data_IF_898797101902
#
_entry.id   IF_898797101902
#
_cell.length_a   1.000
_cell.length_b   1.000
_cell.length_c   1.000
_cell.angle_alpha   90.00
_cell.angle_beta   90.00
_cell.angle_gamma   90.00
#
_symmetry.space_group_name_H-M   'P 1'
#
loop_
_entity.id
_entity.type
_entity.pdbx_description
1 polymer ?
#
# COMPACT_ATOMS: atom_id res chain seq x y z
N UNK A 1 -23.05 -18.39 4.91
CA UNK A 1 -24.28 -17.78 5.85
C UNK A 1 -24.99 -18.43 6.35
N UNK A 2 -25.00 -18.91 7.74
CA UNK A 2 -25.66 -19.17 8.71
C UNK A 2 -27.12 -18.56 8.07
N UNK A 3 -27.88 -19.51 7.92
CA UNK A 3 -29.75 -19.15 8.24
C UNK A 3 -30.08 -19.21 9.14
N UNK A 4 -29.96 -17.87 9.65
CA UNK A 4 -30.07 -17.12 10.92
C UNK A 4 -32.17 -17.49 10.74
N UNK A 5 -32.76 -18.03 11.71
CA UNK A 5 -34.54 -18.49 11.73
C UNK A 5 -34.77 -17.05 12.52
N UNK A 6 -35.51 -16.17 12.10
CA UNK A 6 -36.18 -15.33 12.42
C UNK A 6 -37.40 -15.84 13.43
N UNK A 7 -37.67 -16.37 15.19
CA UNK A 7 -38.96 -15.84 15.80
C UNK A 7 -39.37 -14.93 16.16
N UNK A 8 -39.28 -13.20 15.85
CA UNK A 8 -39.83 -12.95 15.70
C UNK A 8 -41.49 -12.25 14.99
N UNK A 9 -42.24 -11.76 15.59
CA UNK A 9 -43.42 -11.27 15.37
C UNK A 9 -43.49 -10.43 14.60
N UNK A 10 -42.35 -9.42 14.57
CA UNK A 10 -42.07 -7.88 14.39
C UNK A 10 -41.07 -8.14 12.69
N UNK A 11 -41.43 -7.38 11.66
CA UNK A 11 -40.78 -7.54 10.56
C UNK A 11 -39.44 -6.54 10.77
N UNK A 12 -39.38 -5.38 11.68
CA UNK A 12 -38.37 -4.43 11.80
C UNK A 12 -37.18 -4.87 12.76
N UNK A 13 -36.63 -6.36 12.85
CA UNK A 13 -35.64 -6.72 13.46
C UNK A 13 -34.69 -5.61 12.71
N UNK A 14 -33.77 -4.50 13.59
CA UNK A 14 -32.63 -4.07 12.83
C UNK A 14 -31.17 -5.30 12.57
N UNK A 15 -30.99 -5.21 11.24
CA UNK A 15 -30.04 -6.26 10.96
C UNK A 15 -28.88 -5.77 11.62
N UNK A 16 -28.20 -6.52 12.58
CA UNK A 16 -27.13 -6.20 13.59
C UNK A 16 -25.68 -6.27 12.61
N UNK A 17 -24.91 -5.88 12.52
CA UNK A 17 -23.42 -6.24 11.79
C UNK A 17 -22.94 -7.38 12.27
N UNK A 18 -22.42 -8.57 11.52
CA UNK A 18 -21.77 -9.53 11.82
C UNK A 18 -20.79 -9.18 12.55
N UNK A 19 -20.26 -8.93 13.64
CA UNK A 19 -18.68 -8.85 14.38
C UNK A 19 -17.42 -8.88 13.59
N UNK A 20 -17.59 -10.18 13.14
CA UNK A 20 -16.53 -10.92 12.33
C UNK A 20 -16.84 -10.29 10.84
N UNK A 21 -17.59 -9.69 10.33
CA UNK A 21 -17.18 -8.97 8.90
C UNK A 21 -16.22 -8.01 8.37
N UNK A 22 -15.49 -7.42 9.58
CA UNK A 22 -14.32 -6.70 9.31
C UNK A 22 -13.37 -7.32 8.75
N UNK A 23 -13.36 -8.96 9.33
CA UNK A 23 -12.33 -9.82 9.25
C UNK A 23 -12.30 -10.39 7.98
N UNK A 24 -13.00 -11.23 7.54
CA UNK A 24 -13.98 -11.99 6.82
C UNK A 24 -14.26 -11.44 5.47
N UNK A 25 -14.74 -10.14 5.45
CA UNK A 25 -14.92 -9.14 4.17
C UNK A 25 -13.36 -8.75 3.48
N UNK A 26 -12.55 -8.53 4.40
CA UNK A 26 -11.78 -7.56 3.96
C UNK A 26 -10.45 -9.16 3.41
N UNK A 27 -10.42 -10.49 4.21
CA UNK A 27 -9.73 -11.20 3.53
C UNK A 27 -10.21 -12.02 2.03
N UNK A 28 -11.78 -11.60 2.06
CA UNK A 28 -12.46 -11.87 0.68
C UNK A 28 -11.72 -10.88 -0.24
N UNK A 29 -12.32 -9.36 0.34
CA UNK A 29 -11.40 -8.49 -0.47
C UNK A 29 -10.22 -8.47 -0.93
N UNK A 30 -9.30 -8.86 -0.02
CA UNK A 30 -7.45 -9.50 -0.62
C UNK A 30 -7.96 -10.83 -2.22
N UNK A 31 -8.25 -12.10 -1.58
CA UNK A 31 -8.34 -12.63 -2.52
C UNK A 31 -8.85 -12.36 -3.64
N UNK A 32 -10.32 -11.91 -3.62
CA UNK A 32 -11.23 -11.85 -4.21
C UNK A 32 -11.58 -13.04 -5.11
N UNK A 33 -11.23 -14.56 -4.79
CA UNK A 33 -11.46 -15.77 -5.60
C UNK A 33 -12.82 -15.96 -5.98
N UNK A 34 -13.67 -15.35 -5.52
CA UNK A 34 -15.24 -15.85 -6.52
C UNK A 34 -15.86 -14.87 -7.06
N UNK A 35 -14.69 -13.62 -7.84
CA UNK A 35 -15.06 -12.98 -8.85
C UNK A 35 -14.16 -13.36 -9.57
N UNK A 36 -14.80 -13.47 -11.27
CA UNK A 36 -14.18 -13.96 -12.20
C UNK A 36 -13.00 -12.92 -12.64
N UNK A 37 -11.89 -13.12 -12.94
CA UNK A 37 -10.69 -12.65 -13.22
C UNK A 37 -10.99 -11.14 -13.96
N UNK A 38 -12.31 -11.35 -15.05
CA UNK A 38 -12.17 -9.94 -15.98
C UNK A 38 -12.61 -8.70 -15.18
N UNK A 39 -13.43 -8.82 -14.05
CA UNK A 39 -14.17 -8.36 -12.98
C UNK A 39 -13.79 -8.15 -11.66
N UNK A 40 -12.09 -8.63 -11.19
CA UNK A 40 -11.56 -8.24 -10.18
C UNK A 40 -11.48 -6.77 -9.68
N UNK A 41 -11.26 -6.00 -8.90
CA UNK A 41 -11.04 -4.73 -8.96
C UNK A 41 -9.97 -4.44 -8.82
N UNK A 42 -9.05 -3.13 -8.65
CA UNK A 42 -7.59 -3.28 -8.50
C UNK A 42 -7.19 -2.95 -7.32
N UNK A 43 -7.88 -3.57 -6.35
CA UNK A 43 -7.50 -4.37 -4.75
C UNK A 43 -6.89 -5.34 -4.14
N UNK A 44 -6.25 -5.58 -3.03
CA UNK A 44 -5.12 -6.81 -2.95
C UNK A 44 -3.88 -7.41 -3.10
N UNK A 45 -4.44 -8.62 -3.68
CA UNK A 45 -3.35 -9.52 -4.29
C UNK A 45 -3.29 -9.50 -5.46
N UNK A 46 -4.69 -9.15 -6.18
CA UNK A 46 -4.39 -8.82 -7.93
C UNK A 46 -3.93 -7.32 -8.21
N UNK A 47 -4.20 -6.57 -7.27
CA UNK A 47 -3.14 -5.32 -7.71
C UNK A 47 -1.87 -5.43 -7.70
N UNK A 48 -1.22 -6.11 -6.61
CA UNK A 48 0.24 -6.42 -6.74
C UNK A 48 0.54 -7.65 -7.71
N UNK A 49 -0.04 -8.12 -8.18
CA UNK A 49 0.01 -8.90 -9.83
C UNK A 49 0.29 -7.89 -10.72
N UNK A 50 -0.78 -6.90 -11.08
CA UNK A 50 -0.83 -5.95 -11.61
C UNK A 50 0.46 -5.16 -11.46
N UNK A 51 0.61 -4.17 -10.77
CA UNK A 51 2.04 -4.02 -10.61
C UNK A 51 3.56 -4.33 -10.84
N UNK A 52 3.74 -5.77 -10.60
CA UNK A 52 4.87 -6.51 -11.12
C UNK A 52 5.09 -6.64 -12.58
N UNK A 53 3.59 -6.59 -13.07
CA UNK A 53 4.12 -7.70 -14.44
C UNK A 53 3.58 -6.34 -15.16
N UNK A 54 3.51 -6.54 -16.64
CA UNK A 54 4.45 -7.39 -17.39
C UNK A 54 6.07 -7.61 -16.89
N UNK A 55 6.60 -8.21 -16.65
CA UNK A 55 8.25 -8.34 -16.83
C UNK A 55 8.77 -8.85 -17.89
N UNK A 56 9.67 -7.55 -18.43
CA UNK A 56 10.47 -7.91 -19.65
C UNK A 56 11.72 -8.04 -19.27
N UNK A 57 12.62 -8.69 -20.09
CA UNK A 57 14.04 -8.74 -20.24
C UNK A 57 14.83 -7.86 -20.48
N UNK A 58 15.96 -7.47 -20.24
CA UNK A 58 17.09 -6.01 -20.72
C UNK A 58 17.20 -5.81 -21.90
N UNK A 59 16.54 -6.93 -22.82
CA UNK A 59 16.79 -6.87 -24.37
C UNK A 59 15.61 -6.32 -24.47
N UNK A 60 14.34 -6.79 -23.87
CA UNK A 60 13.06 -6.30 -24.26
C UNK A 60 12.48 -7.74 -25.37
N UNK A 61 13.47 -8.45 -25.27
CA UNK A 61 13.07 -9.60 -26.00
C UNK A 61 11.92 -10.29 -25.64
N UNK A 62 12.07 -10.66 -24.19
CA UNK A 62 11.02 -11.62 -23.74
C UNK A 62 10.49 -10.75 -22.94
N UNK A 63 8.94 -11.25 -22.83
CA UNK A 63 7.66 -10.51 -21.65
C UNK A 63 6.77 -11.49 -20.97
N UNK A 64 7.17 -11.66 -20.16
CA UNK A 64 6.52 -12.24 -19.07
C UNK A 64 5.11 -11.57 -18.54
N UNK A 65 4.30 -12.02 -19.16
CA UNK A 65 2.63 -11.18 -18.59
C UNK A 65 1.59 -12.21 -18.07
N UNK A 66 1.06 -11.23 -16.55
CA UNK A 66 0.13 -12.10 -16.08
C UNK A 66 -1.03 -12.12 -16.21
N UNK A 67 -1.66 -13.41 -16.27
CA UNK A 67 -2.78 -13.34 -16.43
C UNK A 67 -4.52 -13.36 -16.02
N UNK A 68 -3.96 -14.25 -14.77
CA UNK A 68 -4.93 -14.68 -13.96
C UNK A 68 -3.87 -15.73 -12.27
N UNK A 69 -4.85 -15.86 -11.26
CA UNK A 69 -4.12 -16.32 -10.50
C UNK A 69 -5.29 -17.29 -9.21
N UNK A 70 -4.97 -17.93 -8.95
CA UNK A 70 -6.13 -19.13 -8.15
C UNK A 70 -5.10 -19.96 -7.18
N UNK A 71 -6.27 -20.23 -5.95
CA UNK A 71 -5.65 -21.27 -4.95
C UNK A 71 -6.46 -22.78 -5.21
N UNK A 72 -5.14 -23.61 -5.00
CA UNK A 72 -5.81 -25.02 -4.75
C UNK A 72 -6.73 -25.33 -3.72
N UNK A 73 -7.00 -26.12 -3.27
CA UNK A 73 -7.55 -26.52 -2.03
C UNK A 73 -6.60 -26.81 -0.71
N UNK A 74 -6.72 -26.45 0.49
CA UNK A 74 -5.69 -26.81 1.38
C UNK A 74 -5.45 -28.38 1.42
N UNK A 75 -3.88 -28.73 1.71
CA UNK A 75 -4.07 -29.88 1.94
C UNK A 75 -3.87 -30.52 3.35
N UNK A 76 -4.12 -29.93 4.29
CA UNK A 76 -4.41 -30.10 5.57
C UNK A 76 -5.90 -29.52 5.97
N UNK A 77 -6.67 -30.06 6.95
CA UNK A 77 -8.13 -29.79 7.78
C UNK A 77 -7.46 -28.74 8.70
N UNK A 78 -8.37 -27.88 9.38
CA UNK A 78 -8.08 -26.66 10.45
C UNK A 78 -7.97 -27.44 11.34
N UNK A 79 -8.48 -28.63 11.41
CA UNK A 79 -8.08 -29.54 13.42
C UNK A 79 -6.54 -30.53 12.94
N UNK A 80 -6.19 -30.86 11.76
CA UNK A 80 -5.22 -31.07 11.22
C UNK A 80 -3.91 -30.38 11.86
N UNK A 81 -3.78 -29.25 11.75
CA UNK A 81 -3.12 -27.89 11.35
C UNK A 81 -3.08 -27.92 13.22
N UNK A 82 -4.10 -27.84 13.92
CA UNK A 82 -3.93 -27.67 15.37
C UNK A 82 -3.08 -28.55 15.98
N UNK A 83 -3.26 -30.07 15.70
CA UNK A 83 -3.19 -31.59 16.29
C UNK A 83 -1.33 -31.23 15.53
N UNK A 84 -1.36 -31.67 14.68
CA UNK A 84 0.35 -31.71 14.20
C UNK A 84 1.19 -30.14 14.09
N UNK A 85 0.69 -29.13 14.49
CA UNK A 85 1.13 -27.43 14.87
C UNK A 85 1.66 -27.05 13.30
N UNK A 86 0.47 -27.28 12.35
CA UNK A 86 1.38 -26.97 11.19
C UNK A 86 -0.07 -25.62 11.09
N UNK A 87 0.58 -24.72 9.71
CA UNK A 87 -0.07 -23.47 8.99
C UNK A 87 -1.06 -24.24 8.41
N UNK A 88 -2.25 -23.40 8.57
CA UNK A 88 -3.57 -23.85 7.00
C UNK A 88 -3.50 -23.02 6.61
N UNK A 89 -2.71 -23.01 5.37
CA UNK A 89 -2.47 -22.23 3.77
C UNK A 89 -2.94 -22.96 2.61
N UNK A 90 -2.78 -22.14 1.57
CA UNK A 90 -3.56 -22.91 0.12
C UNK A 90 -2.18 -22.62 -0.62
N UNK A 91 -2.21 -23.29 -1.98
CA UNK A 91 -1.44 -23.13 -2.53
C UNK A 91 -2.05 -22.01 -3.47
N UNK A 92 -0.91 -21.07 -4.21
CA UNK A 92 -0.53 -19.69 -4.94
C UNK A 92 -0.36 -19.80 -6.20
N UNK A 93 -1.01 -20.59 -7.06
CA UNK A 93 -0.44 -20.80 -8.53
C UNK A 93 -1.10 -19.42 -9.63
N UNK A 94 -0.21 -18.76 -10.40
CA UNK A 94 -0.44 -17.97 -11.10
C UNK A 94 -0.72 -18.50 -12.60
N UNK A 95 -1.52 -17.98 -13.85
CA UNK A 95 -1.39 -18.49 -14.87
C UNK A 95 -0.15 -16.92 -15.56
N UNK A 96 0.86 -17.88 -16.05
CA UNK A 96 1.46 -16.96 -16.46
C UNK A 96 1.64 -17.08 -18.62
N UNK A 97 1.77 -16.17 -18.90
CA UNK A 97 2.29 -16.56 -20.71
C UNK A 97 3.53 -15.72 -20.72
N UNK A 98 4.54 -16.15 -21.11
CA UNK A 98 5.74 -15.50 -22.13
C UNK A 98 5.24 -15.91 -23.49
N UNK A 99 5.78 -14.71 -23.87
CA UNK A 99 5.91 -14.99 -25.23
C UNK A 99 7.33 -13.33 -25.84
N UNK A 100 7.51 -13.76 -27.23
CA UNK A 100 9.14 -13.29 -27.76
C UNK A 100 8.44 -11.54 -28.60
N UNK A 101 8.97 -11.54 -28.14
CA UNK A 101 8.81 -9.50 -28.60
C UNK A 101 9.53 -9.10 -30.26
N UNK A 102 10.48 -10.17 -30.41
CA UNK A 102 11.74 -10.03 -31.41
C UNK A 102 10.87 -11.08 -32.28
N UNK A 103 11.08 -10.00 -33.58
CA UNK A 103 11.24 -10.68 -35.41
C UNK A 103 11.92 -11.16 -35.87
N UNK A 104 13.04 -11.90 -35.26
CA UNK A 104 14.59 -12.92 -35.07
C UNK A 104 13.89 -13.88 -34.48
N UNK A 105 12.93 -14.16 -33.54
CA UNK A 105 12.74 -15.22 -33.41
C UNK A 105 11.05 -15.39 -33.39
N UNK A 106 10.50 -15.83 -34.50
CA UNK A 106 9.09 -15.73 -35.09
C UNK A 106 8.60 -17.14 -34.67
N UNK A 107 9.76 -18.15 -34.89
CA UNK A 107 9.49 -19.85 -34.09
C UNK A 107 8.94 -19.76 -32.84
N UNK A 108 9.07 -18.77 -31.92
CA UNK A 108 9.26 -19.03 -30.39
C UNK A 108 8.03 -19.08 -30.16
N UNK A 109 6.97 -20.18 -29.56
CA UNK A 109 5.56 -20.66 -29.51
C UNK A 109 5.37 -20.02 -27.82
N UNK A 110 4.33 -19.11 -27.97
CA UNK A 110 3.89 -18.35 -26.74
C UNK A 110 3.55 -19.97 -26.25
N UNK A 111 3.91 -19.42 -24.82
CA UNK A 111 4.47 -20.61 -23.47
C UNK A 111 2.78 -19.86 -22.89
N UNK A 112 2.10 -20.59 -22.53
CA UNK A 112 1.02 -20.31 -21.01
C UNK A 112 1.03 -21.65 -20.38
N UNK A 113 0.97 -21.06 -18.95
CA UNK A 113 1.56 -21.99 -18.21
C UNK A 113 0.75 -21.29 -16.48
N UNK A 114 0.36 -22.60 -16.22
CA UNK A 114 0.45 -22.21 -14.22
C UNK A 114 1.76 -22.73 -13.24
N UNK A 115 2.24 -21.48 -12.58
CA UNK A 115 3.24 -21.77 -11.85
C UNK A 115 3.21 -21.83 -10.98
N UNK A 116 3.34 -22.39 -9.59
CA UNK A 116 3.32 -22.88 -8.52
C UNK A 116 4.33 -21.64 -8.28
N UNK A 117 3.36 -20.54 -7.19
CA UNK A 117 4.46 -19.41 -6.29
C UNK A 117 5.06 -20.33 -4.91
N UNK A 118 3.57 -20.63 -4.19
CA UNK A 118 4.19 -20.66 -2.69
C UNK A 118 2.77 -20.88 -2.09
N UNK A 119 2.83 -20.76 -0.97
CA UNK A 119 1.54 -21.06 0.01
C UNK A 119 1.30 -19.69 0.69
N UNK A 120 -0.30 -19.61 0.94
CA UNK A 120 -0.42 -18.34 1.69
C UNK A 120 -1.72 -18.60 2.57
N UNK A 121 -1.05 -18.39 4.09
CA UNK A 121 -2.34 -18.36 5.04
C UNK A 121 -3.30 -18.53 4.77
N UNK A 122 -4.40 -19.21 5.16
CA UNK A 122 -5.80 -18.97 5.07
C UNK A 122 -6.54 -18.78 5.76
N UNK A 123 -7.29 -17.92 6.03
CA UNK A 123 -8.78 -17.88 6.99
C UNK A 123 -9.66 -18.63 6.83
N UNK A 124 -10.12 -19.05 8.27
CA UNK A 124 -11.03 -20.12 8.99
C UNK A 124 -12.31 -19.47 8.36
N UNK A 125 -13.58 -20.11 8.62
CA UNK A 125 -14.80 -19.55 8.80
C UNK A 125 -15.61 -18.87 9.96
N UNK A 126 -14.46 -18.63 10.63
CA UNK A 126 -14.32 -17.93 12.09
C UNK A 126 -13.91 -16.89 12.02
N UNK A 127 -13.02 -17.00 10.77
CA UNK A 127 -12.24 -14.99 10.83
C UNK A 127 -10.69 -15.57 11.37
N UNK A 128 -10.31 -16.45 11.58
CA UNK A 128 -8.95 -16.72 12.66
C UNK A 128 -7.95 -17.42 11.75
N UNK A 129 -6.82 -17.37 11.52
CA UNK A 129 -5.99 -17.85 11.13
C UNK A 129 -5.06 -19.01 11.95
N UNK A 130 -4.69 -19.99 11.40
CA UNK A 130 -3.81 -21.14 12.15
C UNK A 130 -2.55 -21.34 11.21
N UNK A 131 -2.00 -20.91 12.72
CA UNK A 131 0.09 -20.67 12.31
C UNK A 131 0.64 -21.28 13.44
N UNK A 132 1.25 -22.44 13.11
CA UNK A 132 2.29 -23.40 13.49
C UNK A 132 1.27 -24.14 14.88
N UNK A 133 0.20 -24.71 14.39
CA UNK A 133 -0.99 -25.35 15.16
C UNK A 133 -1.65 -23.79 15.99
N UNK A 134 -1.44 -22.58 16.14
CA UNK A 134 -2.06 -21.89 16.91
C UNK A 134 -3.35 -21.17 16.56
N UNK A 135 -4.27 -20.99 17.07
CA UNK A 135 -5.17 -19.92 16.10
C UNK A 135 -4.65 -18.76 16.48
N UNK A 136 -5.05 -17.77 15.81
CA UNK A 136 -4.29 -16.61 15.70
C UNK A 136 -5.38 -15.52 15.15
N UNK A 137 -5.75 -13.70 15.28
CA UNK A 137 -6.93 -13.71 15.00
C UNK A 137 -5.79 -12.03 14.44
N UNK A 138 -5.89 -11.53 13.79
CA UNK A 138 -5.51 -10.42 13.16
C UNK A 138 -5.95 -8.85 13.99
N UNK A 139 -5.47 -8.33 15.00
CA UNK A 139 -6.27 -7.29 15.14
C UNK A 139 -6.33 -6.25 14.88
N UNK A 140 -7.17 -5.06 14.46
CA UNK A 140 -7.21 -3.87 13.98
C UNK A 140 -6.07 -3.10 14.91
N UNK A 141 -5.46 -2.31 14.02
CA UNK A 141 -4.57 -1.32 14.28
C UNK A 141 -4.97 0.21 14.60
N UNK A 142 -5.37 0.72 15.45
CA UNK A 142 -5.40 2.15 15.18
C UNK A 142 -3.96 3.14 14.76
N UNK A 143 -3.95 3.75 13.97
CA UNK A 143 -3.25 5.05 13.07
C UNK A 143 -3.48 6.06 13.02
N UNK A 144 -2.87 7.05 12.63
CA UNK A 144 -2.79 8.30 12.18
C UNK A 144 -3.28 8.45 10.80
N UNK A 145 -4.34 8.62 10.36
CA UNK A 145 -5.06 8.88 8.56
C UNK A 145 -3.56 8.91 8.24
N UNK A 146 -3.41 8.91 6.59
CA UNK A 146 -2.78 9.90 5.55
C UNK A 146 -3.45 10.71 5.14
N UNK A 147 -2.29 11.84 4.91
CA UNK A 147 -3.05 12.99 4.96
C UNK A 147 -2.05 14.18 5.15
N UNK A 148 -2.62 15.26 5.21
CA UNK A 148 -1.86 16.79 5.35
C UNK A 148 -2.20 17.36 6.58
N UNK A 149 -1.90 17.40 7.79
CA UNK A 149 -1.99 18.40 8.71
C UNK A 149 -1.39 19.70 9.23
N UNK A 150 -1.93 20.84 9.31
CA UNK A 150 -1.51 22.20 9.22
C UNK A 150 -1.83 22.23 10.54
N UNK A 151 -0.77 23.31 11.56
CA UNK A 151 -0.45 23.13 12.79
C UNK A 151 -0.05 24.93 12.87
N UNK A 152 -0.02 25.81 13.68
CA UNK A 152 -0.08 27.04 14.18
C UNK A 152 -0.19 27.18 15.56
N UNK A 153 1.03 27.44 15.86
CA UNK A 153 1.79 28.23 17.49
C UNK A 153 2.85 29.33 17.34
N UNK A 154 2.33 29.54 18.56
CA UNK A 154 2.79 30.77 18.84
C UNK A 154 4.53 30.71 19.30
N UNK A 155 5.56 32.24 19.14
CA UNK A 155 6.67 31.68 19.31
C UNK A 155 6.59 33.05 20.39
N UNK A 156 7.68 32.52 21.48
CA UNK A 156 7.38 34.07 22.59
C UNK A 156 7.37 35.18 23.04
N UNK A 157 7.85 35.66 21.15
CA UNK A 157 7.48 36.78 20.90
C UNK A 157 6.30 37.06 20.62
N UNK A 158 5.63 36.39 20.52
CA UNK A 158 3.97 36.35 20.18
C UNK A 158 4.07 36.70 18.02
N UNK A 159 5.09 35.73 17.47
CA UNK A 159 5.25 35.71 16.44
C UNK A 159 4.44 34.05 15.86
N UNK A 160 3.57 34.44 14.95
CA UNK A 160 2.62 33.45 14.60
C UNK A 160 3.68 32.27 13.78
N UNK A 161 4.03 31.41 13.89
CA UNK A 161 4.60 29.74 13.26
C UNK A 161 3.15 29.25 12.77
N UNK A 162 3.88 28.57 11.10
CA UNK A 162 2.99 27.74 10.60
C UNK A 162 3.61 26.60 10.58
N UNK A 163 3.12 25.37 10.87
CA UNK A 163 3.29 24.16 10.57
C UNK A 163 3.09 23.06 9.24
N UNK A 164 3.36 22.30 8.56
CA UNK A 164 2.38 21.71 8.10
C UNK A 164 2.83 20.01 8.23
N UNK A 165 2.49 18.75 8.37
CA UNK A 165 3.08 17.44 8.54
C UNK A 165 2.07 16.66 7.77
N UNK A 166 2.93 15.91 6.32
CA UNK A 166 2.48 14.92 5.49
C UNK A 166 2.90 13.82 6.12
N UNK A 167 2.03 12.88 6.10
CA UNK A 167 1.58 11.30 6.65
C UNK A 167 1.23 10.96 5.67
N UNK A 168 2.25 10.19 5.42
CA UNK A 168 2.35 9.01 4.39
C UNK A 168 1.08 7.40 4.88
N UNK A 169 0.96 6.97 4.26
CA UNK A 169 0.34 5.61 4.87
C UNK A 169 1.52 4.87 4.73
N UNK A 170 2.45 4.30 3.97
CA UNK A 170 3.99 3.82 3.98
C UNK A 170 4.93 4.68 4.18
N UNK A 171 5.69 4.98 4.67
CA UNK A 171 6.94 5.70 4.85
C UNK A 171 7.32 6.95 5.82
N UNK A 172 8.53 7.53 5.33
CA UNK A 172 8.54 8.58 6.25
C UNK A 172 7.58 10.06 6.56
N UNK A 173 7.62 10.67 7.88
CA UNK A 173 6.92 11.28 7.77
C UNK A 173 7.75 12.77 7.31
N UNK A 174 7.24 13.74 6.59
CA UNK A 174 7.96 15.09 6.37
C UNK A 174 6.81 16.34 7.38
N UNK A 175 7.85 17.07 8.17
CA UNK A 175 7.18 18.26 8.80
C UNK A 175 8.02 19.49 8.06
N UNK A 176 6.53 20.36 7.65
CA UNK A 176 7.44 21.96 7.35
C UNK A 176 7.25 22.75 8.56
N UNK A 177 8.12 23.78 8.60
CA UNK A 177 7.57 24.27 9.30
C UNK A 177 8.70 25.60 9.06
N UNK A 178 7.56 27.11 9.42
CA UNK A 178 8.15 28.33 9.39
C UNK A 178 9.23 28.50 10.86
N UNK A 179 10.20 29.09 10.38
CA UNK A 179 11.54 29.98 11.66
C UNK A 179 10.70 31.46 11.71
N UNK A 180 11.46 32.25 12.97
CA UNK A 180 10.76 33.23 13.21
C UNK A 180 11.43 34.35 12.19
N UNK A 181 12.93 34.11 11.98
CA UNK A 181 12.88 34.97 10.29
C UNK A 181 12.36 34.55 8.82
N UNK A 182 10.84 34.03 8.94
CA UNK A 182 9.93 33.18 7.35
C UNK A 182 10.70 32.46 6.58
N UNK A 183 12.17 32.18 7.77
CA UNK A 183 12.63 30.67 6.40
C UNK A 183 11.75 29.72 6.67
N UNK A 184 11.91 28.42 6.01
CA UNK A 184 10.94 27.05 5.83
C UNK A 184 11.85 26.34 5.49
N UNK A 185 11.79 25.20 6.82
CA UNK A 185 12.06 24.22 6.65
C UNK A 185 11.44 22.76 6.72
N UNK A 186 12.36 21.77 6.23
CA UNK A 186 11.53 20.03 6.18
C UNK A 186 12.31 19.38 7.03
N UNK A 187 11.53 18.64 8.03
CA UNK A 187 11.78 17.87 8.75
C UNK A 187 11.79 16.31 8.29
N UNK A 188 12.58 15.49 8.15
CA UNK A 188 12.34 13.97 7.92
C UNK A 188 12.00 13.43 8.72
N UNK A 189 11.50 12.52 9.38
CA UNK A 189 11.41 11.74 10.51
C UNK A 189 11.69 12.15 11.94
N UNK A 190 11.88 13.53 11.81
CA UNK A 190 12.49 14.32 12.97
C UNK A 190 13.48 14.67 12.80
N UNK A 191 14.80 13.99 11.84
CA UNK A 191 16.51 13.63 12.32
C UNK A 191 16.85 14.86 11.60
N UNK A 192 16.31 14.95 10.37
CA UNK A 192 17.06 16.23 9.06
C UNK A 192 16.36 17.25 9.44
N UNK A 193 16.66 18.17 9.46
CA UNK A 193 16.46 19.61 8.95
C UNK A 193 17.40 19.95 8.43
N UNK A 194 16.16 20.26 7.03
CA UNK A 194 16.76 20.79 5.95
C UNK A 194 15.75 22.04 5.06
N UNK A 195 16.55 22.94 4.35
CA UNK A 195 15.33 24.42 3.89
C UNK A 195 15.00 23.37 2.94
N UNK A 196 13.76 23.98 2.95
CA UNK A 196 12.43 23.86 1.79
C UNK A 196 12.97 23.71 0.51
N UNK A 197 13.68 25.04 0.19
CA UNK A 197 14.24 25.06 -1.65
C UNK A 197 15.30 23.45 -1.89
N UNK A 198 15.82 23.30 -0.68
CA UNK A 198 16.71 22.21 -0.68
C UNK A 198 16.42 20.38 -1.20
N UNK A 199 14.87 20.49 -0.16
CA UNK A 199 14.11 19.32 -0.87
C UNK A 199 13.44 19.34 -1.70
N UNK A 200 12.54 20.54 -2.07
CA UNK A 200 11.87 21.03 -3.66
C UNK A 200 13.16 20.32 -5.01
N UNK A 201 14.45 21.36 -4.77
CA UNK A 201 15.48 20.66 -5.85
C UNK A 201 15.66 19.36 -6.01
N UNK A 202 15.64 18.34 -4.84
CA UNK A 202 15.99 16.93 -4.69
C UNK A 202 14.58 16.40 -5.67
N UNK A 203 13.33 17.26 -5.27
CA UNK A 203 12.36 16.21 -5.88
C UNK A 203 11.99 16.51 -7.39
N UNK A 204 12.75 17.77 -7.57
CA UNK A 204 12.44 17.45 -9.54
C UNK A 204 12.34 19.04 -9.75
N UNK A 205 12.19 20.27 -8.51
CA UNK A 205 12.11 21.52 -9.13
C UNK A 205 13.75 22.44 -9.08
N UNK A 206 14.37 22.16 -10.27
CA UNK A 206 15.91 22.19 -10.19
C UNK A 206 15.87 23.85 -10.75
N UNK A 207 15.00 24.95 -10.99
CA UNK A 207 14.94 26.23 -11.16
C UNK A 207 14.39 26.88 -10.43
N UNK A 208 15.19 28.11 -10.03
CA UNK A 208 14.47 28.76 -9.11
C UNK A 208 13.20 29.41 -9.52
N UNK A 209 12.60 29.55 -10.89
CA UNK A 209 11.32 29.75 -11.40
C UNK A 209 10.51 29.13 -10.77
N UNK A 210 10.52 27.92 -11.14
CA UNK A 210 9.74 27.14 -10.89
C UNK A 210 9.63 26.69 -9.18
N UNK A 211 10.16 27.15 -8.34
CA UNK A 211 10.26 27.03 -6.85
C UNK A 211 9.31 28.26 -6.31
N UNK A 212 9.75 29.27 -6.99
CA UNK A 212 8.82 30.82 -7.43
C UNK A 212 7.47 30.25 -7.77
N UNK A 213 7.08 29.91 -8.76
CA UNK A 213 5.46 29.82 -9.05
C UNK A 213 5.32 28.30 -7.73
N UNK A 214 5.34 27.44 -7.15
CA UNK A 214 4.94 27.04 -6.46
C UNK A 214 4.65 28.09 -4.96
N UNK A 215 5.44 28.44 -4.39
CA UNK A 215 4.58 29.81 -3.96
C UNK A 215 3.54 30.62 -4.88
N UNK A 216 3.69 30.98 -5.42
CA UNK A 216 2.24 31.40 -6.13
C UNK A 216 2.85 33.20 -6.06
N UNK A 217 2.39 33.95 -5.35
CA UNK A 217 2.29 35.39 -5.82
C UNK A 217 4.09 36.02 -4.55
N UNK A 218 4.69 34.77 -4.51
CA UNK A 218 5.84 35.01 -3.76
C UNK A 218 7.19 35.44 -5.01
N UNK A 219 7.56 36.61 -4.83
CA UNK A 219 8.45 36.96 -5.83
C UNK A 219 10.00 36.62 -4.98
N UNK A 220 10.41 36.28 -3.79
CA UNK A 220 11.36 35.60 -3.20
C UNK A 220 10.90 34.76 -1.99
N UNK A 221 11.76 34.19 -1.67
CA UNK A 221 11.69 32.12 -0.93
C UNK A 221 12.87 32.90 -0.11
N UNK A 222 12.84 32.83 1.07
CA UNK A 222 14.05 33.29 1.85
C UNK A 222 14.38 31.77 2.44
N UNK A 223 16.01 31.84 2.11
CA UNK A 223 16.75 30.66 2.20
C UNK A 223 17.39 30.84 3.85
N UNK A 224 18.08 30.27 3.96
CA UNK A 224 19.13 29.84 5.25
C UNK A 224 20.39 30.37 4.76
N UNK A 225 21.36 30.92 5.74
CA UNK A 225 22.75 31.01 5.20
C UNK A 225 23.28 29.67 4.95
N UNK A 226 23.08 28.24 5.73
CA UNK A 226 23.64 27.14 5.67
C UNK A 226 22.96 26.75 4.30
N UNK A 227 21.88 26.84 3.53
CA UNK A 227 21.51 26.24 2.84
C UNK A 227 22.11 27.02 1.49
N UNK A 228 22.38 28.16 1.48
CA UNK A 228 22.91 28.70 0.34
C UNK A 228 24.47 28.20 0.62
N UNK A 229 24.72 28.00 1.64
CA UNK A 229 26.57 27.10 1.52
C UNK A 229 26.16 25.62 0.95
N UNK A 230 25.40 25.14 0.73
CA UNK A 230 25.17 23.92 0.66
C UNK A 230 24.63 23.78 -1.18
N UNK A 231 24.05 25.08 -1.62
CA UNK A 231 24.18 25.48 -2.95
C UNK A 231 24.84 25.59 -4.03
N UNK A 232 25.39 26.32 -3.53
CA UNK A 232 27.07 26.86 -3.92
C UNK A 232 28.11 26.34 -3.72
N UNK A 233 28.30 25.22 -3.26
CA UNK A 233 29.39 24.49 -2.63
C UNK A 233 29.56 22.92 -3.32
#
# INVERSE_FOLDING_TARGET
>A
LSNRVNFATSADIPNYPDFLDIQVKSFKDFFQLETKSNERSDEGLYKTFLENFPISDARNQFVLEFLDYFVDPPRYSTQECIERGLTYSVPLKARLKLYCTDPEHEDFETIVQDVYLGVIPYMTKSGTFIINGAERVVVSQLHRSPGVFFGQSFHANGTKLYSARVIPFKGSWIEFSSDINGVMYAYIDRKKKLPVTTLLRTIGYERDKDILEIFGLAEEVKVSKAGLKKILG
#
